data_IF_997927301714
#
_entry.id   IF_997927301714
#
_cell.length_a   1.000
_cell.length_b   1.000
_cell.length_c   1.000
_cell.angle_alpha   90.00
_cell.angle_beta   90.00
_cell.angle_gamma   90.00
#
_symmetry.space_group_name_H-M   'P 1'
#
loop_
_entity.id
_entity.type
_entity.pdbx_description
1 polymer ?
#
# COMPACT_ATOMS: atom_id res chain seq x y z
N UNK A 1 88.44 -4.48 11.32
CA UNK A 1 88.58 -3.72 10.90
C UNK A 1 87.24 -2.81 10.41
N UNK A 2 86.56 -2.46 10.58
CA UNK A 2 85.92 -1.19 10.25
C UNK A 2 85.60 -1.20 8.61
N UNK A 3 84.47 -0.75 8.19
CA UNK A 3 83.72 -0.04 7.35
C UNK A 3 82.22 0.28 7.65
N UNK A 4 81.76 0.88 8.48
CA UNK A 4 80.66 1.49 8.60
C UNK A 4 79.86 2.94 7.26
N UNK A 5 78.97 2.39 6.72
CA UNK A 5 78.51 3.72 5.93
C UNK A 5 76.74 3.53 6.23
N UNK A 6 76.71 4.56 7.02
CA UNK A 6 75.02 5.08 7.52
C UNK A 6 74.58 6.06 6.19
N UNK A 7 73.58 5.99 5.94
CA UNK A 7 72.25 7.01 5.08
C UNK A 7 72.09 6.47 4.34
N UNK A 8 70.71 6.77 3.56
CA UNK A 8 69.81 7.63 4.13
C UNK A 8 68.44 7.35 4.33
N UNK A 9 67.66 8.12 5.42
CA UNK A 9 66.51 8.19 5.64
C UNK A 9 65.44 8.58 4.11
N UNK A 10 64.70 7.87 4.17
CA UNK A 10 63.44 7.51 3.40
C UNK A 10 62.28 7.32 3.97
N UNK A 11 61.59 8.25 4.34
CA UNK A 11 60.20 8.83 4.85
C UNK A 11 58.86 8.27 3.22
N UNK A 12 58.09 7.74 3.36
CA UNK A 12 57.09 7.16 2.64
C UNK A 12 56.23 6.98 4.02
N UNK A 13 55.58 8.25 4.17
CA UNK A 13 53.89 7.99 4.17
C UNK A 13 53.40 7.87 3.28
N UNK A 14 52.17 7.58 3.67
CA UNK A 14 50.88 6.86 3.08
C UNK A 14 50.52 5.80 2.22
N UNK A 15 49.73 4.84 2.44
CA UNK A 15 47.93 5.56 2.53
C UNK A 15 47.64 3.96 2.39
N UNK A 16 46.93 4.00 4.10
CA UNK A 16 46.16 2.83 4.05
C UNK A 16 44.80 2.85 3.46
N UNK A 17 44.63 2.61 2.10
CA UNK A 17 43.34 2.44 1.76
C UNK A 17 42.64 2.05 2.15
N UNK A 18 42.05 2.30 2.96
CA UNK A 18 40.37 1.62 3.57
C UNK A 18 39.45 1.78 2.70
N UNK A 19 39.53 0.81 1.63
CA UNK A 19 38.69 0.44 0.98
C UNK A 19 37.16 -0.33 1.45
N UNK A 20 36.46 0.07 2.32
CA UNK A 20 35.84 -0.20 3.84
C UNK A 20 34.98 0.23 3.86
N UNK A 21 34.20 1.28 2.82
CA UNK A 21 32.73 2.26 3.44
C UNK A 21 32.35 2.69 2.26
N UNK A 22 31.66 2.10 1.22
CA UNK A 22 30.48 1.80 0.09
C UNK A 22 29.67 0.52 -0.06
N UNK A 23 29.05 0.23 1.69
CA UNK A 23 28.00 -1.00 1.45
C UNK A 23 27.20 -0.09 2.84
N UNK A 24 26.01 1.37 2.02
CA UNK A 24 25.24 2.26 2.77
C UNK A 24 24.28 0.82 1.97
N UNK A 25 23.74 0.10 3.24
CA UNK A 25 22.03 -0.68 3.19
C UNK A 25 21.35 0.20 2.68
N UNK A 26 20.92 0.37 1.79
CA UNK A 26 20.02 1.81 1.47
C UNK A 26 18.45 0.56 1.33
N UNK A 27 18.56 1.00 2.63
CA UNK A 27 16.97 0.68 2.26
C UNK A 27 15.99 0.36 1.67
N UNK A 28 15.66 -0.35 0.97
CA UNK A 28 14.72 -0.54 -0.18
C UNK A 28 13.49 -0.41 1.11
N UNK A 29 12.87 0.57 0.78
CA UNK A 29 11.54 0.93 1.22
C UNK A 29 10.26 0.62 0.13
N UNK A 30 9.98 -0.51 0.21
CA UNK A 30 9.07 -1.13 -0.45
C UNK A 30 7.82 -0.69 -0.19
N UNK A 31 6.82 -0.58 -1.21
CA UNK A 31 5.33 0.00 -1.68
C UNK A 31 4.91 -1.03 -0.37
N UNK A 32 4.03 -0.29 1.07
CA UNK A 32 3.07 -0.62 2.03
C UNK A 32 2.51 -1.85 0.94
N UNK A 33 1.98 -3.06 1.80
CA UNK A 33 0.77 -3.82 1.77
C UNK A 33 -0.42 -3.11 1.91
N UNK A 34 -1.36 -3.09 0.44
CA UNK A 34 -2.40 -1.81 0.58
C UNK A 34 -3.16 -2.24 -0.22
N UNK A 35 -3.07 -3.58 -1.01
CA UNK A 35 -3.79 -4.41 -1.93
C UNK A 35 -4.94 -4.82 -1.10
N UNK A 36 -6.21 -4.67 -2.15
CA UNK A 36 -7.61 -5.16 -0.62
C UNK A 36 -8.28 -4.41 0.00
N UNK A 37 -7.40 -3.47 0.27
CA UNK A 37 -7.91 -2.35 1.20
C UNK A 37 -8.82 -1.10 0.71
N UNK A 38 -9.55 -0.52 1.02
CA UNK A 38 -9.82 1.20 0.80
C UNK A 38 -9.32 2.17 0.46
N UNK A 39 -9.66 2.38 -0.88
CA UNK A 39 -8.19 3.77 -1.14
C UNK A 39 -7.57 4.63 -0.22
N UNK A 40 -9.30 4.92 0.72
CA UNK A 40 -8.79 6.44 1.60
C UNK A 40 -7.77 5.63 2.52
N UNK A 41 -7.76 4.35 3.03
CA UNK A 41 -6.97 3.50 4.11
C UNK A 41 -5.37 3.60 3.23
N UNK A 42 -5.35 3.04 2.67
CA UNK A 42 -4.40 2.60 1.37
C UNK A 42 -3.65 4.18 1.48
N UNK A 43 -4.15 5.78 0.81
CA UNK A 43 -3.69 6.62 0.66
C UNK A 43 -2.60 7.25 1.91
N UNK A 44 -3.37 6.81 3.43
CA UNK A 44 -2.95 6.78 4.46
C UNK A 44 -1.66 6.18 5.00
N UNK A 45 -1.65 5.04 4.81
CA UNK A 45 -0.87 4.27 4.96
C UNK A 45 0.29 4.46 3.79
N UNK A 46 0.24 4.69 2.66
CA UNK A 46 1.41 5.51 1.72
C UNK A 46 1.98 6.31 1.93
N UNK A 47 1.76 7.57 2.10
CA UNK A 47 1.24 8.90 3.07
C UNK A 47 2.32 8.76 4.36
N UNK A 48 1.98 7.68 5.36
CA UNK A 48 3.04 7.68 6.42
C UNK A 48 3.95 6.95 6.42
N UNK A 49 4.31 6.41 5.05
CA UNK A 49 5.44 5.86 4.91
C UNK A 49 6.45 7.02 4.16
N UNK A 50 6.18 8.14 4.03
CA UNK A 50 6.64 8.70 2.90
C UNK A 50 6.09 8.90 1.84
N UNK A 51 5.64 8.24 1.26
CA UNK A 51 5.04 8.42 -0.15
C UNK A 51 3.98 9.31 -0.61
N UNK A 52 3.60 9.51 -2.06
CA UNK A 52 2.08 9.62 -2.24
C UNK A 52 1.78 8.86 -3.04
N UNK A 53 0.31 8.89 -2.69
CA UNK A 53 -0.19 7.84 -4.11
C UNK A 53 -1.06 8.70 -4.87
N UNK A 54 -0.80 8.31 -6.19
CA UNK A 54 -1.84 8.42 -7.53
C UNK A 54 -2.22 7.81 -7.87
N UNK A 55 -3.49 7.43 -8.45
CA UNK A 55 -4.39 6.55 -9.17
C UNK A 55 -4.00 6.68 -10.44
N UNK A 56 -3.77 5.36 -10.62
CA UNK A 56 -3.01 5.50 -12.07
C UNK A 56 -3.75 4.64 -13.16
N UNK A 57 -4.68 3.28 -12.46
CA UNK A 57 -6.58 3.38 -13.06
C UNK A 57 -7.27 2.99 -12.59
N UNK A 58 -8.20 3.36 -13.03
CA UNK A 58 -9.61 3.50 -12.29
C UNK A 58 -11.12 2.13 -13.34
N UNK A 59 -11.18 1.38 -12.60
CA UNK A 59 -12.17 0.36 -13.27
C UNK A 59 -13.38 0.58 -12.30
N UNK A 60 -14.83 0.56 -13.16
CA UNK A 60 -15.68 0.93 -12.44
C UNK A 60 -16.04 2.16 -12.23
N UNK A 61 -17.39 2.43 -11.87
CA UNK A 61 -18.25 3.83 -11.22
C UNK A 61 -19.15 3.24 -10.23
N UNK A 62 -19.32 2.21 -9.69
CA UNK A 62 -20.22 2.07 -8.28
C UNK A 62 -19.77 2.31 -7.57
N UNK A 63 -18.78 2.81 -7.05
CA UNK A 63 -18.20 3.41 -5.74
C UNK A 63 -17.45 4.52 -6.09
N UNK A 64 -17.89 5.15 -4.58
CA UNK A 64 -16.74 6.41 -4.86
C UNK A 64 -15.40 6.60 -4.18
N UNK A 65 -14.04 6.94 -4.96
CA UNK A 65 -12.98 6.74 -5.30
C UNK A 65 -12.71 6.28 -3.75
N UNK A 66 -12.84 7.31 -2.93
CA UNK A 66 -12.31 6.71 -1.51
C UNK A 66 -12.63 5.10 -1.34
N UNK A 67 -13.87 4.59 -0.97
CA UNK A 67 -14.29 3.48 -1.03
C UNK A 67 -13.78 2.49 -2.16
N UNK A 68 -13.19 2.55 -3.08
CA UNK A 68 -12.39 1.49 -3.87
C UNK A 68 -11.20 0.95 -3.26
N UNK A 69 -11.60 -0.32 -3.71
CA UNK A 69 -10.75 -1.22 -3.22
C UNK A 69 -9.39 -0.93 -4.62
N UNK A 70 -8.38 -1.51 -3.66
CA UNK A 70 -6.96 -0.80 -4.50
C UNK A 70 -6.56 -2.83 -4.74
N UNK A 71 -6.40 -2.63 -6.43
CA UNK A 71 -5.81 -4.26 -6.67
C UNK A 71 -4.76 -4.38 -7.11
N UNK A 72 -4.23 -3.12 -6.71
CA UNK A 72 -2.47 -3.39 -7.37
C UNK A 72 -1.46 -1.88 -6.75
N UNK A 73 -0.42 -2.26 -6.58
CA UNK A 73 0.21 -1.33 -5.97
C UNK A 73 1.99 -1.32 -6.59
N UNK A 74 2.55 0.30 -6.90
CA UNK A 74 3.68 0.05 -7.06
C UNK A 74 4.23 1.14 -7.21
N UNK A 75 5.55 1.50 -6.99
CA UNK A 75 6.32 2.75 -7.28
C UNK A 75 6.56 3.16 -8.54
N UNK A 76 6.02 4.43 -8.74
CA UNK A 76 6.32 4.94 -10.09
C UNK A 76 7.46 5.17 -10.98
N UNK A 77 8.00 4.31 -12.13
CA UNK A 77 9.25 4.01 -12.24
C UNK A 77 9.78 5.27 -12.94
N UNK A 78 9.14 6.49 -13.25
CA UNK A 78 9.86 7.32 -13.14
C UNK A 78 9.96 8.72 -12.78
N UNK A 79 11.36 9.00 -12.61
CA UNK A 79 11.62 10.36 -11.80
C UNK A 79 11.10 11.40 -12.22
N UNK A 80 10.06 12.50 -11.97
CA UNK A 80 9.90 13.55 -12.61
C UNK A 80 10.91 14.59 -12.06
N UNK A 81 11.35 15.83 -12.90
CA UNK A 81 12.06 16.70 -12.73
C UNK A 81 11.17 17.38 -11.83
N UNK A 82 11.81 17.95 -10.91
CA UNK A 82 11.25 19.05 -10.23
C UNK A 82 10.76 20.47 -11.15
N UNK A 83 10.52 21.82 -10.26
CA UNK A 83 10.23 23.30 -10.88
C UNK A 83 11.57 23.81 -11.64
N UNK A 84 12.32 22.95 -11.40
CA UNK A 84 14.02 23.86 -11.61
C UNK A 84 15.04 22.32 -12.22
N UNK A 85 13.59 22.02 -13.16
CA UNK A 85 14.77 20.71 -14.18
C UNK A 85 15.38 19.61 -13.16
N UNK A 86 15.73 19.83 -12.10
CA UNK A 86 16.41 18.96 -11.29
C UNK A 86 15.74 17.29 -10.98
N UNK A 87 16.07 16.17 -11.44
CA UNK A 87 15.77 14.90 -11.24
C UNK A 87 15.90 14.91 -9.53
N UNK A 88 14.29 14.38 -8.96
CA UNK A 88 14.13 14.61 -7.48
C UNK A 88 13.66 13.04 -7.22
N UNK A 89 13.82 12.97 -6.15
CA UNK A 89 13.64 11.07 -5.17
C UNK A 89 12.14 11.11 -5.93
N UNK A 90 11.86 9.71 -6.55
CA UNK A 90 10.44 9.77 -6.68
C UNK A 90 9.70 8.81 -5.32
N UNK A 91 8.67 9.70 -5.04
CA UNK A 91 7.20 9.64 -4.31
C UNK A 91 6.43 8.95 -4.50
N UNK A 92 5.81 9.08 -5.81
CA UNK A 92 4.73 8.58 -6.19
C UNK A 92 4.33 6.90 -5.95
N UNK A 93 3.35 6.60 -5.42
CA UNK A 93 2.94 5.48 -5.25
C UNK A 93 1.34 4.90 -6.21
N UNK A 94 2.07 4.44 -7.25
CA UNK A 94 0.72 4.45 -8.38
C UNK A 94 -0.20 3.22 -7.74
N UNK A 95 -1.18 3.37 -7.73
CA UNK A 95 -2.51 2.44 -7.24
C UNK A 95 -3.49 2.16 -8.44
N UNK A 96 -3.77 1.07 -8.68
CA UNK A 96 -4.88 0.38 -9.81
C UNK A 96 -6.15 0.28 -8.82
N UNK A 97 -7.19 0.96 -8.67
CA UNK A 97 -8.41 0.72 -8.29
C UNK A 97 -9.13 0.40 -8.54
N UNK A 98 -10.16 -0.73 -8.11
CA UNK A 98 -11.51 -1.37 -8.35
C UNK A 98 -12.47 -0.60 -7.79
N UNK A 99 -13.50 0.17 -8.99
CA UNK A 99 -14.36 0.89 -7.88
C UNK A 99 -16.09 0.22 -8.35
N UNK A 100 -16.11 -1.04 -8.70
CA UNK A 100 -17.27 -2.10 -8.70
C UNK A 100 -17.51 -2.19 -7.38
N UNK A 101 -18.62 -2.87 -7.45
CA UNK A 101 -19.73 -2.90 -6.25
C UNK A 101 -19.02 -4.01 -5.02
N UNK A 102 -19.43 -4.23 -4.04
CA UNK A 102 -18.24 -5.48 -2.85
C UNK A 102 -18.57 -7.03 -3.43
N UNK A 103 -19.61 -6.86 -3.96
CA UNK A 103 -20.16 -8.18 -4.28
C UNK A 103 -20.92 -8.14 -6.08
N UNK A 104 -20.59 -8.98 -7.23
CA UNK A 104 -21.50 -8.69 -8.31
C UNK A 104 -22.90 -9.23 -7.53
N UNK A 105 -23.78 -8.78 -8.56
CA UNK A 105 -25.73 -9.21 -8.26
C UNK A 105 -25.83 -8.86 -9.95
N UNK A 106 -27.19 -9.36 -10.27
CA UNK A 106 -28.01 -9.81 -11.60
C UNK A 106 -27.93 -8.03 -11.87
N UNK A 107 -27.39 -7.89 -13.04
CA UNK A 107 -27.18 -6.20 -13.44
C UNK A 107 -26.31 -5.37 -12.84
N UNK A 108 -25.90 -5.79 -11.72
CA UNK A 108 -24.60 -4.94 -10.88
C UNK A 108 -23.48 -5.45 -11.08
N UNK A 109 -22.40 -4.93 -11.53
CA UNK A 109 -20.85 -5.42 -11.66
C UNK A 109 -20.58 -5.43 -9.90
N UNK A 110 -19.22 -5.84 -9.73
CA UNK A 110 -18.79 -6.41 -8.85
C UNK A 110 -17.90 -7.33 -8.55
N UNK A 111 -17.09 -7.61 -7.11
CA UNK A 111 -16.54 -8.62 -6.93
C UNK A 111 -17.02 -10.40 -7.01
N UNK A 112 -16.44 -11.18 -8.00
CA UNK A 112 -17.23 -12.51 -8.20
C UNK A 112 -17.47 -12.91 -7.00
N UNK A 113 -18.17 -13.76 -6.88
CA UNK A 113 -18.55 -14.97 -5.30
C UNK A 113 -17.66 -15.99 -5.62
N UNK A 114 -16.46 -16.03 -6.28
CA UNK A 114 -15.75 -16.91 -6.04
C UNK A 114 -14.24 -16.62 -5.85
N UNK A 115 -14.30 -15.18 -5.33
CA UNK A 115 -13.02 -14.85 -5.49
C UNK A 115 -12.87 -14.63 -3.56
N UNK A 116 -11.87 -14.36 -2.96
CA UNK A 116 -11.82 -14.07 -1.61
C UNK A 116 -12.35 -13.29 -1.10
N UNK A 117 -12.39 -11.63 -1.45
CA UNK A 117 -12.84 -11.04 -1.35
C UNK A 117 -14.41 -10.93 -1.48
N UNK A 118 -15.15 -11.44 -2.82
CA UNK A 118 -16.65 -11.82 -2.61
C UNK A 118 -16.67 -13.20 -1.94
N UNK A 119 -16.37 -13.56 -1.64
CA UNK A 119 -16.66 -15.17 -0.74
C UNK A 119 -17.00 -13.95 0.82
N UNK A 120 -15.80 -13.23 1.09
CA UNK A 120 -16.10 -12.42 2.40
C UNK A 120 -17.37 -11.67 2.52
N UNK A 121 -17.82 -10.91 1.40
CA UNK A 121 -18.69 -9.93 1.05
C UNK A 121 -19.64 -10.69 0.97
N UNK A 122 -19.74 -12.15 0.61
CA UNK A 122 -21.15 -12.70 0.59
C UNK A 122 -21.59 -13.72 2.05
N UNK A 123 -20.50 -13.78 2.80
CA UNK A 123 -20.45 -14.39 4.08
C UNK A 123 -21.20 -13.00 4.90
N UNK A 124 -20.61 -11.90 5.05
CA UNK A 124 -21.09 -10.55 5.70
C UNK A 124 -22.62 -10.16 5.40
N UNK A 125 -22.94 -10.37 3.98
CA UNK A 125 -24.29 -10.01 3.69
C UNK A 125 -25.08 -11.01 4.38
N UNK A 126 -24.91 -12.64 4.52
CA UNK A 126 -25.64 -13.56 4.62
C UNK A 126 -25.57 -13.20 6.47
N UNK A 127 -24.65 -12.86 7.01
CA UNK A 127 -24.81 -12.48 8.42
C UNK A 127 -25.56 -11.16 8.92
N UNK A 128 -25.39 -10.48 8.02
CA UNK A 128 -26.01 -9.07 8.21
C UNK A 128 -27.34 -8.84 8.06
N UNK A 129 -28.14 -10.26 6.92
CA UNK A 129 -29.32 -10.56 6.39
C UNK A 129 -29.93 -11.27 7.97
N UNK A 130 -29.60 -12.48 8.55
CA UNK A 130 -30.25 -12.67 9.56
C UNK A 130 -30.34 -11.93 10.60
N UNK A 131 -29.00 -11.44 11.28
CA UNK A 131 -29.12 -10.41 11.75
C UNK A 131 -30.60 -9.05 11.80
N UNK A 132 -30.72 -8.93 10.56
CA UNK A 132 -32.23 -7.97 10.14
C UNK A 132 -33.22 -8.91 10.76
N UNK A 133 -33.33 -10.42 10.44
CA UNK A 133 -34.41 -10.98 10.55
C UNK A 133 -34.52 -11.40 11.86
N UNK A 134 -33.86 -11.26 12.47
CA UNK A 134 -33.48 -11.63 14.17
C UNK A 134 -34.36 -10.21 14.70
N UNK A 135 -33.69 -9.12 14.26
CA UNK A 135 -34.47 -7.96 14.54
C UNK A 135 -35.89 -7.38 14.52
N UNK A 136 -36.44 -7.91 12.91
CA UNK A 136 -37.90 -7.92 12.59
C UNK A 136 -38.52 -8.85 13.59
N UNK A 137 -38.33 -9.76 13.61
CA UNK A 137 -38.67 -11.06 14.87
C UNK A 137 -39.05 -10.54 16.11
N UNK A 138 -37.84 -9.74 16.77
CA UNK A 138 -37.74 -9.02 18.20
C UNK A 138 -39.48 -8.14 18.28
N UNK A 139 -38.69 -7.05 17.28
CA UNK A 139 -39.75 -5.87 16.89
C UNK A 139 -40.87 -6.36 16.44
N UNK A 140 -41.77 -7.56 16.35
CA UNK A 140 -42.99 -8.16 15.60
C UNK A 140 -43.31 -8.49 17.39
N UNK A 141 -42.52 -9.06 17.89
CA UNK A 141 -43.07 -9.89 18.93
C UNK A 141 -43.28 -9.02 20.30
N UNK A 142 -42.76 -7.73 20.03
CA UNK A 142 -42.51 -6.95 21.27
C UNK A 142 -43.91 -5.91 21.16
N UNK A 143 -44.36 -5.97 19.37
CA UNK A 143 -45.58 -5.03 19.35
C UNK A 143 -46.62 -5.92 19.16
N UNK A 144 -46.83 -7.74 19.49
CA UNK A 144 -47.76 -8.09 19.65
C UNK A 144 -48.44 -8.72 21.11
N UNK A 145 -47.36 -8.35 21.63
CA UNK A 145 -47.61 -8.26 23.21
C UNK A 145 -48.82 -7.06 24.18
N UNK A 146 -49.33 -7.99 25.02
CA UNK A 146 -50.41 -7.48 25.02
C UNK A 146 -49.99 -6.06 26.09
N UNK A 147 -50.63 -5.00 26.16
CA UNK A 147 -50.67 -3.62 26.93
C UNK A 147 -51.65 -3.44 28.09
N UNK A 148 -50.96 -4.32 29.12
CA UNK A 148 -51.44 -5.15 30.51
C UNK A 148 -51.91 -4.07 30.97
#
# INVERSE_FOLDING_TARGET
MKQTRKLLTGLIVAVATASGALMGAGTAAAVPDVVDRPYKDAKRMIERSGGRAVVATRVGTGAEEAACLVTNAWDAAVRRPNSRSRLVVNREVMVALNCNGVLAAPGAPGNSAASEIGRQAKAEAAEKARKAELRRQAAAAAAAAPSS
#
